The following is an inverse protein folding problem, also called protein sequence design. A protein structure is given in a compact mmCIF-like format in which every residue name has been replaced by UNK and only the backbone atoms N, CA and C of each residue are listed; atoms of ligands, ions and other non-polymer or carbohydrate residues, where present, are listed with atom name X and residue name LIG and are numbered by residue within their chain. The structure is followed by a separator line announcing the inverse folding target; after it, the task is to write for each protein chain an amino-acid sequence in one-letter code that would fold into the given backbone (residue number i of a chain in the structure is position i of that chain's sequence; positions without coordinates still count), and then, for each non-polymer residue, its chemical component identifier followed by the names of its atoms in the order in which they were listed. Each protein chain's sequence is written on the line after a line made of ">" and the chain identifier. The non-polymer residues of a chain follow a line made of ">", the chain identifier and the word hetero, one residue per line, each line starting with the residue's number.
data_IF_541808783094
#
_entry.id   IF_541808783094
#
_cell.length_a   1.000
_cell.length_b   1.000
_cell.length_c   1.000
_cell.angle_alpha   90.00
_cell.angle_beta   90.00
_cell.angle_gamma   90.00
#
_symmetry.space_group_name_H-M   'P 1'
#
loop_
_entity.id
_entity.type
_entity.pdbx_description
1 polymer ?
#
# COMPACT_ATOMS: atom_id res chain seq x y z
N UNK A 1 -20.86 -11.56 -0.48
CA UNK A 1 -20.24 -12.08 1.13
C UNK A 1 -20.27 -10.22 1.63
N UNK A 2 -20.56 -10.66 2.78
CA UNK A 2 -20.62 -9.48 3.85
C UNK A 2 -19.51 -9.84 4.49
N UNK A 3 -18.77 -9.14 3.86
CA UNK A 3 -17.14 -8.84 4.22
C UNK A 3 -17.37 -7.53 5.00
N UNK A 4 -17.28 -7.16 6.46
CA UNK A 4 -17.30 -6.15 7.31
C UNK A 4 -16.22 -5.13 6.98
N UNK A 5 -16.13 -3.88 6.45
CA UNK A 5 -15.25 -3.18 6.29
C UNK A 5 -13.78 -3.31 7.76
N UNK A 6 -12.81 -3.79 7.43
CA UNK A 6 -11.59 -3.87 8.26
C UNK A 6 -10.31 -3.49 7.79
N UNK A 7 -10.55 -1.65 7.98
CA UNK A 7 -9.51 -0.99 7.21
C UNK A 7 -7.48 -1.94 7.63
N UNK A 8 -7.47 -2.51 8.73
CA UNK A 8 -6.31 -2.92 8.81
C UNK A 8 -6.10 -4.07 7.90
N UNK A 9 -6.98 -4.83 8.08
CA UNK A 9 -7.19 -5.45 6.44
C UNK A 9 -7.09 -5.79 5.59
N UNK A 10 -8.30 -4.59 4.73
CA UNK A 10 -7.48 -4.16 3.56
C UNK A 10 -6.82 -3.23 3.11
N UNK A 11 -6.09 -2.86 4.56
CA UNK A 11 -4.47 -1.92 4.14
C UNK A 11 -3.59 -3.02 3.82
N UNK A 12 -3.54 -4.49 4.65
CA UNK A 12 -2.77 -5.23 4.65
C UNK A 12 -2.74 -6.15 2.96
N UNK A 13 -3.76 -6.13 2.44
CA UNK A 13 -4.40 -6.52 1.37
C UNK A 13 -4.19 -5.64 -0.27
N UNK A 14 -4.40 -4.43 -0.07
CA UNK A 14 -4.12 -3.41 -0.97
C UNK A 14 -2.48 -3.17 -0.74
N UNK A 15 -1.74 -3.36 0.04
CA UNK A 15 -0.06 -3.55 0.09
C UNK A 15 0.68 -4.97 -0.34
N UNK A 16 -0.36 -5.95 -0.32
CA UNK A 16 -0.13 -6.60 -1.12
C UNK A 16 -0.09 -7.30 -2.38
N UNK A 17 -0.68 -6.00 -2.99
CA UNK A 17 -0.49 -5.93 -4.68
C UNK A 17 0.30 -5.44 -5.13
N UNK A 18 1.43 -4.62 -4.36
CA UNK A 18 2.56 -4.21 -4.64
C UNK A 18 3.80 -5.59 -4.42
N UNK A 19 3.21 -6.71 -3.80
CA UNK A 19 4.41 -8.41 -4.14
C UNK A 19 5.04 -8.11 -5.54
N UNK A 20 6.55 -8.38 -5.48
CA UNK A 20 6.55 -8.70 -6.72
C UNK A 20 6.30 -10.18 -7.23
N UNK A 21 6.36 -10.59 -6.85
CA UNK A 21 5.58 -12.38 -6.60
C UNK A 21 4.13 -12.20 -7.21
N UNK A 22 3.58 -11.32 -7.07
CA UNK A 22 2.54 -11.71 -7.39
C UNK A 22 1.45 -10.57 -8.64
N UNK A 23 2.21 -9.64 -8.66
CA UNK A 23 1.98 -8.70 -10.46
C UNK A 23 0.59 -8.29 -10.37
N UNK A 24 0.08 -7.90 -9.34
CA UNK A 24 -1.01 -7.08 -9.49
C UNK A 24 -1.44 -5.43 -8.79
N UNK A 25 -0.38 -4.95 -9.06
CA UNK A 25 -0.33 -3.50 -8.91
C UNK A 25 -1.46 -3.01 -9.89
N UNK A 26 -1.24 -3.47 -11.24
CA UNK A 26 -2.44 -2.23 -11.88
C UNK A 26 -3.92 -3.06 -11.54
N UNK A 27 -3.94 -3.48 -10.69
CA UNK A 27 -5.56 -3.97 -10.18
C UNK A 27 -5.89 -3.78 -9.22
N UNK A 28 -5.10 -2.63 -8.63
CA UNK A 28 -5.64 -1.77 -7.50
C UNK A 28 -7.11 -0.98 -7.49
N UNK A 29 -7.08 -0.27 -8.59
CA UNK A 29 -8.06 0.18 -9.26
C UNK A 29 -9.40 -0.78 -8.61
N UNK A 30 -9.34 -1.76 -9.49
CA UNK A 30 -10.37 -2.40 -9.25
C UNK A 30 -10.50 -3.35 -8.12
N UNK A 31 -9.40 -3.49 -6.89
CA UNK A 31 -9.79 -3.72 -5.51
C UNK A 31 -10.73 -2.98 -4.99
N UNK A 32 -10.14 -1.36 -5.16
CA UNK A 32 -10.73 -0.44 -4.36
C UNK A 32 -12.26 -0.10 -5.40
N UNK A 33 -12.66 -0.55 -6.58
CA UNK A 33 -14.06 -0.72 -6.95
C UNK A 33 -15.10 -0.89 -6.37
N UNK A 34 -15.32 -1.71 -5.54
CA UNK A 34 -16.25 -2.18 -4.89
C UNK A 34 -16.35 -1.28 -3.39
N UNK A 35 -15.53 -0.88 -2.96
CA UNK A 35 -15.77 -0.29 -1.48
C UNK A 35 -16.48 1.40 -1.60
N UNK A 36 -17.30 1.59 -0.89
CA UNK A 36 -18.07 2.60 -0.89
C UNK A 36 -17.26 3.80 -0.23
N UNK A 37 -17.65 4.90 -0.46
CA UNK A 37 -16.99 6.33 -0.21
C UNK A 37 -16.31 5.94 1.37
N UNK A 38 -17.12 5.71 2.14
CA UNK A 38 -17.13 5.74 3.71
C UNK A 38 -15.59 4.43 3.79
N UNK A 39 -15.91 3.69 3.19
CA UNK A 39 -15.00 2.32 3.40
C UNK A 39 -13.51 3.31 2.40
N UNK A 40 -13.30 3.85 1.46
CA UNK A 40 -12.24 4.14 1.05
C UNK A 40 -11.57 5.51 2.03
N UNK A 41 -12.62 6.31 2.93
CA UNK A 41 -12.00 7.19 3.71
C UNK A 41 -11.38 6.46 5.05
N UNK A 42 -12.15 5.15 5.53
CA UNK A 42 -11.66 4.82 6.72
C UNK A 42 -10.10 3.78 6.13
N UNK A 43 -10.24 3.69 4.85
CA UNK A 43 -8.90 3.06 4.58
C UNK A 43 -8.23 4.23 4.52
N UNK A 44 -7.80 5.12 4.27
CA UNK A 44 -7.41 6.11 3.99
C UNK A 44 -6.65 6.58 5.28
N UNK A 45 -7.29 6.61 5.81
CA UNK A 45 -7.21 7.38 7.36
C UNK A 45 -6.48 6.41 8.29
N UNK A 46 -6.33 5.15 8.05
CA UNK A 46 -5.97 3.75 8.65
C UNK A 46 -4.41 4.04 7.84
N UNK A 47 -4.65 3.94 6.50
CA UNK A 47 -3.08 4.41 6.13
C UNK A 47 -2.07 5.42 6.43
N UNK A 48 -3.16 6.55 6.44
CA UNK A 48 -2.66 7.96 7.13
C UNK A 48 -1.35 7.81 8.53
N UNK A 49 -2.61 7.03 9.74
CA UNK A 49 -2.24 6.76 10.64
C UNK A 49 -1.10 6.13 10.74
N UNK A 50 -0.93 4.77 9.53
CA UNK A 50 0.47 3.74 10.11
C UNK A 50 1.29 4.52 9.68
N UNK A 51 1.17 5.50 8.55
CA UNK A 51 2.45 6.39 8.18
C UNK A 51 2.84 7.22 9.40
N UNK A 52 1.70 7.83 9.95
CA UNK A 52 2.34 8.90 10.85
C UNK A 52 3.09 8.33 11.85
N UNK A 53 2.44 7.00 12.54
CA UNK A 53 2.72 6.53 13.32
C UNK A 53 4.39 5.45 12.85
N UNK A 54 4.58 5.59 12.22
CA UNK A 54 6.45 5.21 11.32
C UNK A 54 5.90 3.69 11.34
N UNK A 55 4.57 2.87 10.95
CA UNK A 55 4.86 1.65 11.47
C UNK A 55 5.02 0.88 9.75
N UNK A 56 4.72 1.70 8.79
CA UNK A 56 5.35 1.53 7.43
C UNK A 56 7.22 1.82 6.85
N UNK A 57 8.09 1.25 8.07
CA UNK A 57 9.02 1.16 7.63
C UNK A 57 9.60 0.10 6.66
N UNK A 58 11.08 -0.15 6.69
CA UNK A 58 11.67 -1.02 5.78
C UNK A 58 11.60 -2.81 5.73
N UNK A 59 10.41 -3.48 7.49
CA UNK A 59 10.41 -4.36 7.45
C UNK A 59 9.10 -4.82 6.44
N UNK A 60 8.44 -3.55 6.96
CA UNK A 60 6.98 -4.21 5.79
C UNK A 60 6.87 -3.63 4.87
N UNK A 61 7.98 -2.44 4.10
CA UNK A 61 8.28 -2.70 2.54
C UNK A 61 8.93 -4.29 2.54
N UNK A 62 9.59 -4.77 3.04
CA UNK A 62 10.33 -6.45 2.58
C UNK A 62 8.91 -7.47 2.63
N UNK A 63 7.95 -7.15 3.81
CA UNK A 63 7.30 -7.93 3.78
C UNK A 63 6.13 -7.96 2.65
N UNK A 64 5.96 -6.87 2.23
CA UNK A 64 4.87 -6.68 1.14
C UNK A 64 4.95 -6.60 0.06
N UNK A 65 6.19 -6.30 -0.92
CA UNK A 65 7.20 -6.10 -1.61
C UNK A 65 8.00 -7.39 -2.42
N UNK A 66 8.10 -8.44 -0.99
CA UNK A 66 8.92 -9.15 -0.97
C UNK A 66 10.39 -8.90 -1.33
N UNK A 67 10.69 -7.42 -1.51
CA UNK A 67 12.05 -7.14 -1.91
C UNK A 67 12.80 -6.34 -0.54
N UNK A 68 14.27 -6.52 0.04
CA UNK A 68 14.44 -5.33 0.42
C UNK A 68 14.28 -3.81 -0.06
N UNK A 69 14.18 -2.98 1.21
CA UNK A 69 14.02 -1.38 0.23
C UNK A 69 15.96 -0.88 0.81
N UNK A 70 16.09 -0.45 -0.40
CA UNK A 70 17.59 0.53 -0.38
C UNK A 70 18.10 1.34 1.20
N UNK A 71 16.98 1.92 1.65
CA UNK A 71 17.32 2.52 3.03
C UNK A 71 15.87 2.58 3.49
N UNK A 72 15.41 2.99 5.13
CA UNK A 72 14.48 3.20 5.96
C UNK A 72 13.83 4.37 5.11
N UNK A 73 14.36 5.02 4.47
CA UNK A 73 13.66 6.97 3.70
C UNK A 73 12.87 6.38 2.20
N UNK A 74 13.51 5.01 1.50
CA UNK A 74 13.28 4.62 0.12
C UNK A 74 11.79 3.52 0.71
N UNK A 75 12.05 3.30 2.24
CA UNK A 75 10.69 2.25 1.90
C UNK A 75 9.84 3.37 2.58
N UNK A 76 10.07 4.29 3.48
CA UNK A 76 8.63 4.98 3.53
C UNK A 76 8.24 5.67 2.29
N UNK A 77 9.23 6.18 1.53
CA UNK A 77 8.96 7.21 0.37
C UNK A 77 7.71 5.89 -0.29
N UNK A 78 8.06 4.78 -0.54
CA UNK A 78 7.53 3.40 -1.15
C UNK A 78 6.04 4.07 -0.86
N UNK A 79 5.58 3.72 0.48
CA UNK A 79 4.62 3.94 1.00
C UNK A 79 3.56 5.08 0.75
N UNK A 80 4.45 6.38 0.59
CA UNK A 80 3.81 7.23 0.36
C UNK A 80 3.30 7.70 -1.31
N UNK A 81 4.25 7.21 -2.14
CA UNK A 81 3.66 6.78 -3.06
C UNK A 81 2.63 5.69 -3.26
N UNK A 82 2.49 5.02 -3.10
CA UNK A 82 1.31 4.17 -2.81
C UNK A 82 -0.02 5.01 -2.29
N UNK A 83 0.20 5.32 -1.24
CA UNK A 83 -1.08 6.34 -0.70
C UNK A 83 -1.25 7.06 -1.43
N UNK A 84 -0.26 8.21 -2.66
CA UNK A 84 -0.64 8.99 -3.34
C UNK A 84 -1.64 8.22 -4.44
N UNK A 85 -1.15 7.45 -5.16
CA UNK A 85 -1.51 6.23 -6.18
C UNK A 85 -3.03 5.94 -5.48
N UNK A 86 -3.14 4.96 -4.94
CA UNK A 86 -4.73 4.51 -4.39
C UNK A 86 -5.40 6.05 -4.01
N UNK A 87 -5.65 7.33 -3.47
CA UNK A 87 -6.35 8.29 -3.01
C UNK A 87 -6.18 10.00 -3.41
N UNK A 88 -5.33 9.92 -4.03
CA UNK A 88 -4.56 11.28 -4.74
C UNK A 88 -5.01 11.54 -5.51
N UNK A 89 -4.50 10.16 -6.69
CA UNK A 89 -4.57 10.18 -7.97
C UNK A 89 -2.94 10.29 -8.46
N UNK A 90 -2.14 10.18 -7.77
CA UNK A 90 -0.48 10.01 -8.35
C UNK A 90 -0.40 8.70 -9.10
N UNK A 91 0.92 8.75 -9.30
CA UNK A 91 1.64 7.51 -10.51
C UNK A 91 1.47 6.66 -9.61
N UNK A 92 1.23 5.08 -10.27
CA UNK A 92 1.56 3.89 -9.51
C UNK A 92 3.44 3.32 -9.21
N UNK A 93 3.57 3.18 -8.44
CA UNK A 93 5.18 3.07 -8.15
C UNK A 93 5.36 1.71 -8.53
N UNK A 94 6.28 1.76 -9.02
CA UNK A 94 7.31 0.44 -9.09
C UNK A 94 8.25 -0.05 -8.27
N UNK A 95 8.31 -1.25 -7.53
CA UNK A 95 9.14 -1.45 -6.52
C UNK A 95 10.09 -1.92 -7.04
N UNK A 96 10.54 -1.72 -7.98
CA UNK A 96 12.41 -1.86 -8.79
C UNK A 96 12.49 -0.51 -8.49
N UNK A 97 12.49 0.63 -8.54
CA UNK A 97 12.63 1.69 -7.79
C UNK A 97 13.05 2.36 -6.80
N UNK A 98 12.50 1.52 -5.57
CA UNK A 98 12.99 1.67 -4.59
C UNK A 98 13.37 0.21 -3.53
N UNK A 99 13.59 -0.78 -3.75
CA UNK A 99 14.61 -1.76 -3.56
C UNK A 99 16.06 -1.82 -3.84
N UNK A 100 16.70 -2.47 -3.13
CA UNK A 100 17.79 -2.42 -3.20
C UNK A 100 18.40 -4.01 -3.93
N UNK A 101 19.19 -3.73 -5.08
CA UNK A 101 19.42 -4.90 -5.92
C UNK A 101 20.71 -5.54 -5.80
#
# INVERSE_FOLDING_TARGET
>A
MNIYPNPQNDLKDLLGHFNVNVAMSDELAEYLAPYSASDKEALRQEFELQLKENRLAADEFRRFTACSACNEETARQFFKDVYAYAFEGGEEPDVRDYWNR
#
